data_IF_151921055561
#
_entry.id   IF_151921055561
#
_cell.length_a   1.000
_cell.length_b   1.000
_cell.length_c   1.000
_cell.angle_alpha   90.00
_cell.angle_beta   90.00
_cell.angle_gamma   90.00
#
_symmetry.space_group_name_H-M   'P 1'
#
loop_
_entity.id
_entity.type
_entity.pdbx_description
1 polymer ?
#
# COMPACT_ATOMS: atom_id res chain seq x y z
N UNK A 1 -10.76 -24.13 -12.20
CA UNK A 1 -10.76 -25.10 -11.57
C UNK A 1 -9.82 -26.37 -12.01
N UNK A 2 -9.50 -26.12 -13.62
CA UNK A 2 -8.66 -26.76 -14.73
C UNK A 2 -6.98 -26.32 -14.60
N UNK A 3 -6.89 -25.12 -13.89
CA UNK A 3 -5.29 -24.40 -13.93
C UNK A 3 -4.40 -25.25 -13.22
N UNK A 4 -5.06 -25.42 -11.74
CA UNK A 4 -4.22 -26.18 -10.47
C UNK A 4 -4.52 -27.68 -10.62
N UNK A 5 -5.59 -28.33 -11.04
CA UNK A 5 -5.26 -29.74 -11.32
C UNK A 5 -4.44 -30.16 -12.96
N UNK A 6 -4.60 -29.06 -13.88
CA UNK A 6 -3.65 -29.31 -14.92
C UNK A 6 -2.18 -29.22 -14.16
N UNK A 7 -1.41 -28.06 -13.30
CA UNK A 7 -0.44 -28.51 -12.82
C UNK A 7 -0.26 -29.33 -11.80
N UNK A 8 -0.88 -30.09 -10.87
CA UNK A 8 -1.21 -31.18 -10.31
C UNK A 8 -1.04 -32.76 -11.21
N UNK A 9 -1.50 -32.98 -12.57
CA UNK A 9 -1.23 -33.32 -13.39
C UNK A 9 0.29 -33.35 -14.17
N UNK A 10 0.54 -32.30 -14.07
CA UNK A 10 1.88 -31.81 -15.06
C UNK A 10 3.04 -32.26 -13.00
N UNK A 11 2.80 -32.86 -12.57
CA UNK A 11 3.90 -33.05 -10.92
C UNK A 11 4.11 -31.75 -10.34
N UNK A 12 3.39 -31.03 -10.64
CA UNK A 12 4.09 -29.66 -9.65
C UNK A 12 3.27 -30.26 -8.29
N UNK A 13 4.08 -29.86 -7.19
CA UNK A 13 4.04 -29.32 -6.21
C UNK A 13 2.98 -28.36 -5.19
N UNK A 14 2.05 -28.54 -4.85
CA UNK A 14 1.28 -27.15 -4.48
C UNK A 14 1.97 -26.18 -3.96
N UNK A 15 2.98 -25.96 -3.64
CA UNK A 15 4.06 -24.61 -3.10
C UNK A 15 4.08 -24.39 -4.46
N UNK A 16 4.86 -25.19 -5.37
CA UNK A 16 5.42 -24.68 -6.51
C UNK A 16 3.98 -24.10 -7.74
N UNK A 17 2.57 -24.71 -7.82
CA UNK A 17 1.69 -23.81 -8.32
C UNK A 17 1.46 -23.00 -7.56
N UNK A 18 1.43 -22.33 -6.44
CA UNK A 18 1.07 -21.30 -6.00
C UNK A 18 1.70 -20.25 -6.81
N UNK A 19 2.78 -20.35 -6.15
CA UNK A 19 4.48 -19.35 -6.82
C UNK A 19 4.30 -18.77 -8.02
N UNK A 20 4.48 -19.92 -8.96
CA UNK A 20 4.48 -19.91 -10.34
C UNK A 20 3.07 -19.99 -11.09
N UNK A 21 2.11 -20.65 -10.71
CA UNK A 21 0.72 -20.63 -11.82
C UNK A 21 -0.35 -19.78 -10.97
N UNK A 22 -0.56 -19.95 -9.56
CA UNK A 22 -1.73 -19.06 -8.77
C UNK A 22 -1.57 -17.50 -8.50
N UNK A 23 -0.58 -17.45 -8.03
CA UNK A 23 0.10 -15.56 -7.66
C UNK A 23 0.35 -15.05 -8.57
N UNK A 24 0.75 -15.23 -10.08
CA UNK A 24 0.82 -14.69 -11.66
C UNK A 24 -0.24 -14.66 -11.53
N UNK A 25 -1.21 -15.08 -11.53
CA UNK A 25 -2.93 -14.74 -12.45
C UNK A 25 -3.70 -14.15 -11.39
N UNK A 26 -3.42 -13.81 -9.97
CA UNK A 26 -3.82 -12.97 -9.27
C UNK A 26 -3.11 -12.39 -8.76
N UNK A 27 -1.96 -11.97 -9.52
CA UNK A 27 -0.88 -10.95 -9.44
C UNK A 27 -1.94 -9.58 -9.30
N UNK A 28 -2.28 -9.27 -10.04
CA UNK A 28 -3.17 -7.46 -10.30
C UNK A 28 -4.18 -7.50 -9.14
N UNK A 29 -5.02 -8.55 -8.60
CA UNK A 29 -6.06 -8.48 -7.46
C UNK A 29 -5.24 -8.43 -6.19
N UNK A 30 -4.49 -8.80 -5.91
CA UNK A 30 -3.02 -8.86 -5.10
C UNK A 30 -2.83 -7.80 -4.90
N UNK A 31 -2.05 -6.68 -5.86
CA UNK A 31 -1.89 -6.04 -5.95
C UNK A 31 -2.50 -4.46 -5.65
N UNK A 32 -3.76 -4.44 -6.12
CA UNK A 32 -5.12 -4.29 -5.77
C UNK A 32 -5.76 -4.30 -4.27
N UNK A 33 -5.19 -4.80 -3.90
CA UNK A 33 -5.50 -5.31 -2.03
C UNK A 33 -3.95 -4.73 -1.32
N UNK A 34 -3.08 -4.65 -2.15
CA UNK A 34 -1.68 -3.92 -1.19
C UNK A 34 -1.99 -2.50 -1.53
N UNK A 35 -2.21 -1.77 -2.28
CA UNK A 35 -2.71 -0.73 -2.96
C UNK A 35 -4.01 0.02 -1.38
N UNK A 36 -4.67 -0.40 -1.86
CA UNK A 36 -5.92 -0.02 -0.77
C UNK A 36 -5.60 -0.60 0.82
N UNK A 37 -5.03 -1.72 1.23
CA UNK A 37 -4.45 -1.67 2.61
C UNK A 37 -3.56 -0.93 3.08
N UNK A 38 -2.70 -0.28 1.67
CA UNK A 38 -1.71 0.50 2.12
C UNK A 38 -2.34 2.34 2.23
N UNK A 39 -3.14 2.30 1.68
CA UNK A 39 -3.92 3.43 1.87
C UNK A 39 -4.65 3.65 3.35
N UNK A 40 -5.59 2.36 3.79
CA UNK A 40 -5.76 2.99 4.89
C UNK A 40 -4.81 2.48 6.40
N UNK A 41 -3.97 1.46 6.06
CA UNK A 41 -2.25 2.14 7.08
C UNK A 41 -1.92 3.36 6.81
N UNK A 42 -2.17 3.81 5.88
CA UNK A 42 -0.92 5.18 5.64
C UNK A 42 -1.42 6.75 6.07
N UNK A 43 -3.19 6.29 6.08
CA UNK A 43 -4.59 7.55 6.59
C UNK A 43 -4.60 7.17 8.48
N UNK A 44 -3.88 5.85 8.65
CA UNK A 44 -4.62 5.99 10.33
C UNK A 44 -4.09 6.55 11.14
N UNK A 45 -4.95 7.48 11.59
CA UNK A 45 -4.76 8.44 13.02
C UNK A 45 -5.07 7.79 14.29
N UNK A 46 -6.06 7.27 14.36
CA UNK A 46 -6.11 6.73 15.75
C UNK A 46 -5.45 5.85 16.44
N UNK A 47 -5.50 4.86 16.11
CA UNK A 47 -4.60 3.58 15.96
C UNK A 47 -3.40 3.62 16.53
N UNK A 48 -2.17 4.44 15.26
CA UNK A 48 -1.05 5.33 15.84
C UNK A 48 -0.83 5.96 16.56
N UNK A 49 -1.96 6.79 17.28
CA UNK A 49 -2.01 7.85 17.98
C UNK A 49 -1.55 6.78 19.76
N UNK A 50 -2.84 6.45 19.64
CA UNK A 50 -2.91 5.74 20.95
C UNK A 50 -1.68 4.46 21.14
N UNK A 51 -1.61 3.38 20.30
CA UNK A 51 -0.07 3.06 20.33
C UNK A 51 0.99 3.42 20.70
N UNK A 52 1.30 4.40 20.21
CA UNK A 52 2.93 4.47 19.66
C UNK A 52 3.12 5.70 21.01
N UNK A 53 2.30 6.57 21.49
CA UNK A 53 2.98 7.36 22.75
C UNK A 53 3.89 7.78 23.04
N UNK A 54 3.99 8.42 21.94
CA UNK A 54 5.40 9.60 21.76
C UNK A 54 7.13 8.52 21.56
N UNK A 55 7.30 7.46 20.84
CA UNK A 55 8.25 6.72 20.46
C UNK A 55 8.14 6.68 19.38
N UNK A 56 7.81 6.54 18.71
CA UNK A 56 6.99 6.36 17.00
C UNK A 56 5.89 7.50 16.21
N UNK A 57 6.39 8.46 16.18
CA UNK A 57 5.23 8.91 15.37
C UNK A 57 5.42 8.82 13.80
N UNK A 58 3.74 8.56 13.44
CA UNK A 58 3.66 8.47 11.97
C UNK A 58 3.29 9.50 11.15
N UNK A 59 3.03 10.38 10.17
CA UNK A 59 3.08 11.20 9.90
C UNK A 59 1.50 12.05 10.15
N UNK A 60 0.35 11.07 10.32
CA UNK A 60 -0.79 11.98 10.62
C UNK A 60 -0.53 12.22 12.21
N UNK A 61 0.00 11.80 13.14
CA UNK A 61 -0.18 11.95 14.33
C UNK A 61 0.64 13.03 14.44
N UNK A 62 1.99 13.39 13.46
CA UNK A 62 2.61 14.67 13.86
C UNK A 62 1.58 16.07 13.41
N UNK A 63 0.83 15.89 12.19
CA UNK A 63 0.09 16.79 12.12
C UNK A 63 -0.39 18.03 13.16
N UNK A 64 -1.31 17.23 13.86
CA UNK A 64 -2.10 17.65 15.39
C UNK A 64 -1.20 19.13 16.09
N UNK A 65 0.48 17.98 16.31
CA UNK A 65 1.23 18.96 17.13
C UNK A 65 1.67 19.89 16.59
N UNK A 66 1.43 20.58 15.05
CA UNK A 66 1.57 21.82 14.83
C UNK A 66 0.36 22.78 14.91
N UNK A 67 -0.26 22.41 15.59
CA UNK A 67 -1.45 23.72 16.43
C UNK A 67 -1.27 23.74 17.71
N UNK A 68 -0.49 24.47 17.99
CA UNK A 68 -0.34 25.14 19.33
C UNK A 68 -1.42 25.98 20.05
N UNK A 69 -1.91 26.20 21.55
CA UNK A 69 -3.28 26.33 21.46
C UNK A 69 -3.54 28.04 21.32
N UNK A 70 -2.62 28.97 20.55
CA UNK A 70 -2.56 30.26 20.35
C UNK A 70 -2.33 30.28 18.79
N UNK A 71 -1.44 29.74 18.16
CA UNK A 71 -0.65 29.60 16.61
C UNK A 71 -0.54 28.69 15.62
N UNK A 72 -0.78 28.53 14.74
CA UNK A 72 -0.82 27.34 13.83
C UNK A 72 0.62 27.88 12.74
N UNK A 73 1.62 26.90 13.08
CA UNK A 73 2.73 26.55 12.17
C UNK A 73 2.62 26.19 10.95
N UNK A 74 1.89 27.39 9.81
CA UNK A 74 1.11 26.42 8.40
C UNK A 74 2.60 26.45 7.53
N UNK A 75 3.73 26.89 7.95
CA UNK A 75 5.02 26.51 7.14
C UNK A 75 5.44 25.26 7.28
N UNK A 76 5.41 24.80 8.42
CA UNK A 76 5.49 23.33 8.83
C UNK A 76 4.92 21.90 8.47
N UNK A 77 3.74 22.61 8.89
CA UNK A 77 2.19 21.54 8.35
C UNK A 77 2.46 21.56 6.78
N UNK A 78 2.39 22.68 6.14
CA UNK A 78 2.46 22.20 4.57
C UNK A 78 3.52 21.24 4.49
N UNK A 79 5.01 21.96 4.94
CA UNK A 79 6.02 20.69 4.67
C UNK A 79 5.67 19.56 4.81
N UNK A 80 5.26 19.04 6.43
CA UNK A 80 4.95 17.55 6.37
C UNK A 80 4.28 17.17 5.26
N UNK A 81 3.08 17.75 5.30
CA UNK A 81 1.76 16.93 4.58
C UNK A 81 2.52 17.21 2.34
N UNK A 82 3.75 17.73 2.34
CA UNK A 82 4.26 17.71 1.13
C UNK A 82 5.44 15.90 1.10
N UNK A 83 5.73 16.13 1.97
CA UNK A 83 6.48 14.91 2.28
C UNK A 83 5.70 13.71 2.51
N UNK A 84 4.54 13.78 2.97
CA UNK A 84 3.61 12.97 3.42
C UNK A 84 2.87 12.11 2.51
N UNK A 85 2.96 13.01 0.82
CA UNK A 85 2.33 13.01 -0.14
C UNK A 85 3.36 11.99 -1.46
N UNK A 86 4.63 11.98 -0.99
CA UNK A 86 5.75 11.44 -1.64
C UNK A 86 5.64 9.95 -1.94
N UNK A 87 5.42 9.26 -0.78
CA UNK A 87 5.10 7.87 -0.74
C UNK A 87 3.87 7.43 -1.80
N UNK A 88 2.75 8.09 -1.77
CA UNK A 88 1.38 7.77 -1.97
C UNK A 88 1.49 8.06 -3.94
N UNK A 89 2.47 9.02 -4.20
CA UNK A 89 2.82 9.47 -5.32
C UNK A 89 3.55 8.44 -5.95
N UNK A 90 4.91 7.50 -5.22
CA UNK A 90 5.82 6.94 -5.81
C UNK A 90 5.15 5.58 -5.85
N UNK A 91 4.16 4.89 -5.08
CA UNK A 91 2.55 4.02 -5.28
C UNK A 91 2.16 4.17 -6.65
N UNK A 92 1.58 5.19 -6.74
CA UNK A 92 0.74 5.38 -7.80
C UNK A 92 1.33 5.26 -9.09
N UNK A 93 2.68 6.25 -9.41
CA UNK A 93 3.39 5.68 -10.06
C UNK A 93 4.00 3.99 -10.88
N UNK A 94 4.02 3.48 -9.62
CA UNK A 94 4.55 1.67 -9.89
C UNK A 94 3.25 1.10 -10.64
N UNK A 95 2.67 1.51 -9.44
CA UNK A 95 1.27 0.79 -10.08
C UNK A 95 0.43 0.98 -11.46
N UNK A 96 1.14 2.58 -11.95
CA UNK A 96 0.59 2.84 -13.17
C UNK A 96 1.46 1.89 -14.70
N UNK A 97 2.44 1.60 -14.14
CA UNK A 97 2.89 0.41 -14.83
C UNK A 97 2.41 -0.62 -15.27
N UNK A 98 1.75 -1.30 -14.05
CA UNK A 98 1.33 -2.19 -13.91
C UNK A 98 -0.49 -2.09 -15.23
N UNK A 99 -1.18 -1.24 -14.55
CA UNK A 99 -2.83 -0.81 -15.01
C UNK A 99 -2.37 -1.13 -16.42
N UNK A 100 -1.40 0.07 -17.00
CA UNK A 100 -0.60 -0.34 -18.65
C UNK A 100 -0.84 -1.61 -19.22
N UNK A 101 -0.21 -2.52 -18.84
CA UNK A 101 0.43 -3.34 -19.03
C UNK A 101 -0.82 -4.93 -19.52
N UNK A 102 -1.91 -4.30 -18.63
CA UNK A 102 -3.23 -5.38 -18.09
C UNK A 102 -4.06 -4.54 -19.41
N UNK A 103 -3.82 -3.77 -19.79
CA UNK A 103 -4.93 -3.17 -21.47
C UNK A 103 -4.14 -3.92 -22.59
N UNK A 104 -2.68 -3.71 -22.65
CA UNK A 104 -1.88 -3.88 -24.04
C UNK A 104 -2.14 -5.82 -24.46
N UNK A 105 -2.28 -6.72 -23.57
CA UNK A 105 -2.20 -8.05 -23.63
C UNK A 105 -3.80 -8.60 -23.73
N UNK A 106 -4.79 -7.85 -23.98
CA UNK A 106 -6.30 -8.19 -24.25
C UNK A 106 -6.17 -8.17 -26.20
#
# INVERSE_FOLDING_TARGET
MEVEEAARLDGLTPFKTLWKITLPIIAPGVAATIALSWIFAWNEFLLAYILTRNIAFTYPVVLPTEVVSSQVFYNRMTALSAIALLPSIIILLLFRKHIVRMYVLR
#
